data_IF_987793869278
#
_entry.id   IF_987793869278
#
_cell.length_a   1.000
_cell.length_b   1.000
_cell.length_c   1.000
_cell.angle_alpha   90.00
_cell.angle_beta   90.00
_cell.angle_gamma   90.00
#
_symmetry.space_group_name_H-M   'P 1'
#
loop_
_entity.id
_entity.type
_entity.pdbx_description
1 polymer ?
#
# COMPACT_ATOMS: atom_id res chain seq x y z
N UNK A 1 -42.66 24.90 10.10
CA UNK A 1 -42.51 24.69 8.92
C UNK A 1 -41.68 25.42 7.94
N UNK A 2 -40.99 24.02 7.50
CA UNK A 2 -39.54 24.59 6.65
C UNK A 2 -40.06 24.03 5.02
N UNK A 3 -40.10 25.31 4.30
CA UNK A 3 -40.52 25.03 2.95
C UNK A 3 -39.38 24.53 2.12
N UNK A 4 -38.73 23.05 2.20
CA UNK A 4 -38.06 22.80 1.23
C UNK A 4 -38.09 23.23 -0.25
N UNK A 5 -37.61 23.93 -0.92
CA UNK A 5 -38.31 24.53 -1.93
C UNK A 5 -37.36 23.21 -3.03
N UNK A 6 -37.85 22.85 -4.25
CA UNK A 6 -37.33 21.75 -5.18
C UNK A 6 -35.86 21.61 -5.99
N UNK A 7 -35.43 23.02 -5.49
CA UNK A 7 -34.32 23.06 -6.43
C UNK A 7 -32.77 22.67 -5.19
N UNK A 8 -33.57 22.91 -4.00
CA UNK A 8 -32.38 22.39 -2.95
C UNK A 8 -32.22 21.31 -2.86
N UNK A 9 -33.41 20.14 -3.23
CA UNK A 9 -33.22 18.78 -3.25
C UNK A 9 -32.79 17.81 -4.46
N UNK A 10 -32.67 19.20 -5.96
CA UNK A 10 -31.96 18.79 -6.92
C UNK A 10 -30.00 18.48 -6.92
N UNK A 11 -30.11 19.91 -5.73
CA UNK A 11 -28.85 19.87 -5.29
C UNK A 11 -27.96 18.73 -4.58
N UNK A 12 -28.23 18.68 -3.72
CA UNK A 12 -28.60 17.58 -2.86
C UNK A 12 -27.93 16.21 -3.84
N UNK A 13 -28.91 15.98 -4.41
CA UNK A 13 -28.60 14.67 -5.34
C UNK A 13 -27.60 14.48 -6.66
N UNK A 14 -27.39 15.71 -6.69
CA UNK A 14 -26.10 15.80 -7.74
C UNK A 14 -24.85 15.68 -7.01
N UNK A 15 -24.47 16.37 -5.80
CA UNK A 15 -23.33 16.23 -4.84
C UNK A 15 -22.91 14.51 -4.15
N UNK A 16 -24.57 14.30 -4.18
CA UNK A 16 -24.10 12.70 -4.16
C UNK A 16 -23.63 11.74 -5.38
N UNK A 17 -24.15 11.88 -6.05
CA UNK A 17 -23.60 11.26 -7.25
C UNK A 17 -22.28 11.38 -8.18
N UNK A 18 -22.08 12.73 -7.88
CA UNK A 18 -20.63 12.91 -8.00
C UNK A 18 -19.83 12.57 -7.45
N UNK A 19 -19.87 12.61 -6.07
CA UNK A 19 -19.20 11.63 -5.07
C UNK A 19 -18.75 10.58 -4.81
N UNK A 20 -20.28 9.47 -5.17
CA UNK A 20 -20.45 8.43 -5.14
C UNK A 20 -19.28 8.18 -6.48
N UNK A 21 -19.50 8.47 -7.34
CA UNK A 21 -18.77 8.07 -9.14
C UNK A 21 -17.06 8.26 -8.60
N UNK A 22 -16.91 9.24 -8.13
CA UNK A 22 -15.69 9.56 -7.91
C UNK A 22 -14.92 8.71 -6.71
N UNK A 23 -15.55 7.79 -5.62
CA UNK A 23 -15.30 6.87 -4.88
C UNK A 23 -15.28 5.17 -5.84
N UNK A 24 -16.02 5.23 -6.71
CA UNK A 24 -16.26 3.90 -7.50
C UNK A 24 -15.05 3.88 -8.15
N UNK A 25 -14.80 5.16 -8.85
CA UNK A 25 -13.54 5.48 -9.69
C UNK A 25 -12.35 5.74 -8.99
N UNK A 26 -12.17 5.90 -7.58
CA UNK A 26 -10.98 5.73 -6.76
C UNK A 26 -10.79 4.06 -6.65
N UNK A 27 -11.44 2.96 -6.56
CA UNK A 27 -11.57 1.56 -6.55
C UNK A 27 -11.30 0.93 -7.12
N UNK A 28 -10.87 1.79 -8.68
CA UNK A 28 -10.66 0.50 -10.13
C UNK A 28 -9.75 1.32 -11.07
N UNK A 29 -8.66 2.07 -10.05
CA UNK A 29 -7.08 2.20 -10.84
C UNK A 29 -6.28 0.80 -10.76
N UNK A 30 -6.14 0.43 -12.46
CA UNK A 30 -5.67 -0.86 -12.52
C UNK A 30 -4.58 -0.72 -11.85
N UNK A 31 -4.02 -1.91 -10.77
CA UNK A 31 -2.61 -2.36 -10.13
C UNK A 31 -1.46 -2.32 -11.41
N UNK A 32 -0.50 -1.35 -11.63
CA UNK A 32 0.80 -1.98 -12.62
C UNK A 32 1.72 -2.36 -12.29
N UNK A 33 1.99 -3.32 -13.44
CA UNK A 33 3.36 -4.26 -13.20
C UNK A 33 4.19 -3.52 -12.05
N UNK A 34 5.04 -3.91 -11.25
CA UNK A 34 6.01 -3.49 -10.53
C UNK A 34 7.57 -3.62 -11.25
N UNK A 35 7.93 -2.08 -11.62
CA UNK A 35 9.48 -2.15 -12.29
C UNK A 35 10.42 -1.54 -11.12
N UNK A 36 11.17 -1.42 -11.01
CA UNK A 36 12.84 -0.79 -10.76
C UNK A 36 12.14 0.95 -10.98
N UNK A 37 11.93 1.13 -11.56
CA UNK A 37 11.54 2.70 -12.40
C UNK A 37 9.92 3.06 -11.33
N UNK A 38 9.19 1.93 -11.42
CA UNK A 38 8.17 2.32 -10.74
C UNK A 38 8.36 2.45 -9.44
N UNK A 39 9.16 1.63 -8.70
CA UNK A 39 9.32 2.01 -7.48
C UNK A 39 10.49 2.47 -6.58
N UNK A 40 11.12 3.16 -7.75
CA UNK A 40 12.44 4.36 -7.56
C UNK A 40 11.26 5.59 -7.43
N UNK A 41 10.32 5.78 -8.47
CA UNK A 41 9.40 6.89 -8.51
C UNK A 41 8.71 6.89 -7.56
N UNK A 42 8.02 6.39 -6.81
CA UNK A 42 7.24 6.09 -5.44
C UNK A 42 7.81 6.23 -4.39
N UNK A 43 9.08 5.95 -4.03
CA UNK A 43 10.02 5.55 -3.07
C UNK A 43 10.65 7.46 -2.86
N UNK A 44 11.07 7.91 -4.03
CA UNK A 44 11.22 9.65 -4.32
C UNK A 44 10.11 10.05 -3.94
N UNK A 45 8.99 9.71 -4.46
CA UNK A 45 7.90 11.06 -3.92
C UNK A 45 7.75 10.51 -2.54
N UNK A 46 7.69 9.66 -1.75
CA UNK A 46 7.54 9.34 0.08
C UNK A 46 8.63 10.12 0.80
N UNK A 47 9.67 10.13 0.16
CA UNK A 47 10.92 10.71 0.46
C UNK A 47 10.69 12.08 0.55
N UNK A 48 10.32 12.91 -0.70
CA UNK A 48 9.96 14.18 -0.54
C UNK A 48 8.80 14.85 -0.04
N UNK A 49 7.72 14.30 0.36
CA UNK A 49 6.86 14.21 0.88
C UNK A 49 7.05 14.79 2.45
N UNK A 50 8.03 14.13 2.77
CA UNK A 50 9.29 14.63 4.13
C UNK A 50 8.07 14.37 5.61
N UNK A 51 7.32 13.45 5.73
CA UNK A 51 6.24 12.80 6.53
C UNK A 51 7.46 12.53 7.83
N UNK A 52 7.25 13.30 8.71
CA UNK A 52 8.10 13.21 10.04
C UNK A 52 7.37 12.15 11.12
N UNK A 53 5.97 11.51 10.37
CA UNK A 53 5.50 10.88 11.68
C UNK A 53 3.75 10.31 10.91
N UNK A 54 3.97 8.80 11.31
CA UNK A 54 2.66 8.11 10.72
C UNK A 54 1.94 7.41 11.59
N UNK A 55 0.83 6.97 11.03
CA UNK A 55 -0.15 6.24 11.69
C UNK A 55 -0.26 4.87 10.78
N UNK A 56 0.11 3.56 10.88
CA UNK A 56 -0.70 3.07 9.21
C UNK A 56 -1.13 1.47 10.06
N UNK A 57 -2.07 0.91 9.41
CA UNK A 57 -2.66 -0.22 9.50
C UNK A 57 -2.40 -1.14 8.01
N UNK A 58 -2.03 -1.92 8.02
CA UNK A 58 -2.16 -3.05 6.79
C UNK A 58 -1.88 -4.34 6.88
N UNK A 59 -2.55 -5.27 6.02
CA UNK A 59 -2.26 -6.35 5.91
C UNK A 59 -1.41 -7.25 4.99
N UNK A 60 -0.74 -8.14 5.50
CA UNK A 60 0.32 -8.58 4.97
C UNK A 60 0.58 -10.24 5.09
N UNK A 61 0.81 -10.75 4.23
CA UNK A 61 0.57 -12.73 4.19
C UNK A 61 -0.86 -13.16 5.05
N UNK A 62 -2.03 -12.28 4.67
CA UNK A 62 -2.75 -12.25 5.42
C UNK A 62 -2.65 -11.81 7.43
N UNK A 63 -2.08 -11.42 7.81
CA UNK A 63 -1.86 -11.00 9.30
C UNK A 63 -2.28 -9.51 9.38
N UNK A 64 -2.53 -9.00 10.05
CA UNK A 64 -2.58 -7.27 10.13
C UNK A 64 -1.54 -6.78 11.17
N UNK A 65 -0.93 -5.77 10.58
CA UNK A 65 -0.09 -4.91 10.92
C UNK A 65 -0.39 -3.49 11.55
N UNK A 66 0.42 -2.94 12.79
CA UNK A 66 -0.94 -1.51 13.07
C UNK A 66 1.32 -1.10 13.39
N UNK A 67 1.35 0.24 12.97
CA UNK A 67 2.56 0.91 13.01
C UNK A 67 2.81 2.28 13.43
N UNK A 68 3.08 2.49 14.09
CA UNK A 68 3.17 3.87 14.61
C UNK A 68 4.72 4.36 14.35
N UNK A 69 5.13 5.46 13.77
CA UNK A 69 6.81 5.73 13.35
C UNK A 69 6.90 7.54 13.10
N UNK A 70 7.68 7.37 13.86
CA UNK A 70 7.92 9.01 14.22
C UNK A 70 9.65 9.03 14.05
N UNK A 71 10.19 10.21 13.29
CA UNK A 71 11.45 10.89 13.29
C UNK A 71 12.47 9.29 12.62
N UNK A 72 12.52 9.13 12.14
CA UNK A 72 13.58 7.66 11.53
C UNK A 72 12.69 6.15 12.47
N UNK A 73 12.14 6.09 13.40
CA UNK A 73 11.92 4.79 14.55
C UNK A 73 10.58 4.67 14.42
N UNK A 74 10.44 3.41 14.65
CA UNK A 74 9.25 2.80 14.71
C UNK A 74 9.13 2.67 16.34
N UNK A 75 7.87 3.73 16.98
CA UNK A 75 7.64 3.91 18.27
C UNK A 75 6.91 2.73 18.62
N UNK A 76 5.65 2.46 18.00
CA UNK A 76 4.99 1.33 18.35
C UNK A 76 4.81 0.10 16.83
N UNK A 77 4.57 -1.14 17.46
CA UNK A 77 4.22 -2.05 16.22
C UNK A 77 3.56 -3.37 17.21
N UNK A 78 2.47 -3.92 15.88
CA UNK A 78 1.95 -5.11 16.45
C UNK A 78 1.42 -5.41 15.42
N UNK A 79 1.70 -7.22 15.58
CA UNK A 79 1.44 -8.17 14.87
C UNK A 79 -0.02 -9.10 15.04
N UNK A 80 -1.21 -8.98 14.76
CA UNK A 80 -2.65 -9.51 14.67
C UNK A 80 -2.48 -9.14 16.17
N UNK A 81 -2.69 -7.97 16.80
CA UNK A 81 -2.91 -7.44 18.32
C UNK A 81 -2.57 -7.80 19.12
N UNK A 82 -1.04 -8.23 18.62
CA UNK A 82 0.13 -9.00 19.97
C UNK A 82 1.81 -8.20 19.23
N UNK A 83 2.84 -7.90 20.58
CA UNK A 83 3.68 -7.34 20.42
C UNK A 83 4.50 -8.40 19.09
N UNK A 84 5.50 -7.60 18.23
CA UNK A 84 5.98 -8.27 17.18
C UNK A 84 6.86 -9.17 17.70
N UNK A 85 7.17 -10.14 17.20
CA UNK A 85 8.46 -11.63 17.64
C UNK A 85 9.75 -11.02 17.16
N UNK A 86 10.36 -10.20 16.25
CA UNK A 86 11.40 -9.64 15.65
C UNK A 86 11.66 -8.22 16.43
N UNK A 87 12.90 -8.11 16.85
CA UNK A 87 13.67 -7.04 17.23
C UNK A 87 13.92 -5.75 16.25
N UNK A 88 14.08 -5.88 14.73
CA UNK A 88 14.48 -5.08 13.60
C UNK A 88 12.57 -4.50 13.31
N UNK A 89 12.10 -3.61 14.07
CA UNK A 89 11.18 -3.30 13.95
C UNK A 89 10.89 -2.61 12.49
N UNK A 90 11.63 -1.84 12.12
CA UNK A 90 11.92 -1.14 10.95
C UNK A 90 11.14 -2.04 9.78
N UNK A 91 11.90 -3.04 9.62
CA UNK A 91 10.92 -4.08 8.36
C UNK A 91 9.42 -3.90 8.14
N UNK A 92 8.60 -3.54 9.47
CA UNK A 92 7.40 -3.03 9.60
C UNK A 92 7.23 -1.78 9.29
N UNK A 93 8.18 -1.05 9.06
CA UNK A 93 7.64 0.79 8.42
C UNK A 93 7.53 0.52 6.66
N UNK A 94 6.73 2.06 6.37
CA UNK A 94 7.00 2.08 5.03
C UNK A 94 7.85 2.11 4.16
N UNK A 95 9.38 2.32 4.82
CA UNK A 95 10.81 1.93 4.52
C UNK A 95 10.59 0.74 4.52
N UNK A 96 10.68 0.45 5.23
CA UNK A 96 10.73 -1.44 5.39
C UNK A 96 10.07 -2.17 4.24
N UNK A 97 8.46 -1.79 4.03
CA UNK A 97 7.68 -2.09 2.68
C UNK A 97 8.69 -1.49 1.49
N UNK A 98 9.10 -0.94 1.30
CA UNK A 98 9.80 -0.37 0.13
C UNK A 98 10.99 -1.72 -0.26
N UNK A 99 11.71 -1.52 0.71
CA UNK A 99 12.77 -2.98 0.77
C UNK A 99 12.14 -4.38 0.50
N UNK A 100 11.19 -4.35 0.83
CA UNK A 100 10.32 -5.63 0.62
C UNK A 100 10.37 -6.02 -0.44
N UNK A 101 9.64 -5.07 -1.60
CA UNK A 101 9.63 -4.73 -2.78
C UNK A 101 10.70 -4.78 -3.87
N UNK A 102 11.77 -4.33 -2.90
CA UNK A 102 13.20 -4.17 -3.71
C UNK A 102 13.40 -5.69 -4.06
N UNK A 103 13.62 -6.30 -2.93
CA UNK A 103 13.76 -7.65 -2.66
C UNK A 103 13.35 -9.12 -3.32
N UNK A 104 11.59 -8.19 -3.72
CA UNK A 104 11.15 -9.32 -4.52
C UNK A 104 11.61 -9.04 -5.80
N UNK A 105 11.81 -7.73 -7.03
CA UNK A 105 12.86 -7.36 -7.92
C UNK A 105 13.59 -8.46 -7.86
N UNK A 106 14.58 -7.80 -7.00
CA UNK A 106 15.97 -8.80 -6.76
C UNK A 106 15.67 -10.43 -6.73
N UNK A 107 14.44 -10.99 -6.10
CA UNK A 107 14.67 -12.62 -6.28
C UNK A 107 14.14 -12.54 -7.79
N UNK A 108 13.13 -12.14 -8.06
CA UNK A 108 13.05 -12.14 -9.81
C UNK A 108 13.79 -12.03 -10.70
N UNK A 109 14.96 -11.56 -10.76
CA UNK A 109 16.25 -11.08 -11.53
C UNK A 109 17.38 -12.70 -11.15
N UNK A 110 17.20 -13.09 -10.05
CA UNK A 110 18.02 -13.62 -9.49
C UNK A 110 17.77 -15.20 -10.42
N UNK A 111 19.00 -15.51 -11.25
CA UNK A 111 18.89 -17.11 -11.44
C UNK A 111 18.83 -18.03 -10.96
N UNK A 112 19.32 -18.02 -9.15
CA UNK A 112 19.53 -19.21 -8.23
C UNK A 112 18.69 -18.89 -7.35
N UNK A 113 17.29 -17.42 -7.41
CA UNK A 113 16.74 -17.40 -6.06
C UNK A 113 15.51 -18.04 -6.30
N UNK A 114 14.56 -17.60 -5.57
CA UNK A 114 12.93 -18.56 -5.09
C UNK A 114 12.31 -18.76 -6.36
N UNK A 115 12.67 -18.17 -7.59
CA UNK A 115 12.22 -17.95 -8.55
C UNK A 115 13.00 -18.09 -9.97
N UNK A 116 13.63 -19.04 -9.74
CA UNK A 116 14.94 -19.94 -10.58
C UNK A 116 14.16 -20.80 -11.42
N UNK A 117 13.80 -20.61 -13.17
CA UNK A 117 13.35 -21.78 -13.77
C UNK A 117 11.88 -21.51 -13.86
N UNK A 118 11.47 -20.12 -13.13
CA UNK A 118 9.48 -19.89 -12.98
C UNK A 118 9.34 -18.61 -13.35
N UNK A 119 10.08 -17.97 -13.23
CA UNK A 119 10.39 -16.31 -13.02
C UNK A 119 9.32 -15.87 -14.60
N UNK A 120 9.30 -15.90 -15.36
CA UNK A 120 8.05 -16.01 -16.69
C UNK A 120 6.56 -16.10 -16.14
N UNK A 121 6.51 -17.15 -15.40
CA UNK A 121 4.93 -17.35 -14.34
C UNK A 121 4.96 -16.35 -12.89
N UNK A 122 6.31 -15.76 -12.88
CA UNK A 122 5.52 -14.54 -11.53
C UNK A 122 4.91 -13.04 -11.84
N UNK A 123 4.17 -12.92 -11.70
CA UNK A 123 3.73 -12.02 -12.11
C UNK A 123 3.19 -11.01 -10.73
N UNK A 124 4.65 -9.48 -10.67
CA UNK A 124 4.08 -8.54 -9.46
C UNK A 124 3.50 -7.62 -9.63
N UNK A 125 2.24 -7.28 -9.19
CA UNK A 125 1.61 -5.82 -9.58
C UNK A 125 1.19 -5.00 -7.80
N UNK A 126 1.85 -3.72 -8.61
CA UNK A 126 1.69 -2.77 -7.55
C UNK A 126 0.58 -1.44 -7.56
N UNK A 127 -0.19 -0.87 -6.54
CA UNK A 127 -0.13 0.46 -7.12
C UNK A 127 -0.25 1.35 -5.40
N UNK A 128 0.83 2.81 -5.94
CA UNK A 128 1.42 3.42 -4.73
C UNK A 128 0.27 4.50 -4.71
N UNK A 129 0.33 5.23 -3.42
CA UNK A 129 -0.42 6.69 -3.52
C UNK A 129 0.11 7.53 -4.09
N UNK A 130 -0.88 8.11 -5.29
CA UNK A 130 -0.45 9.06 -6.49
C UNK A 130 0.14 10.43 -5.56
N UNK A 131 -0.27 10.51 -4.71
CA UNK A 131 0.65 11.91 -4.39
C UNK A 131 1.64 11.80 -3.12
N UNK A 132 1.45 10.58 -2.35
CA UNK A 132 2.59 10.76 -1.13
C UNK A 132 3.55 9.37 -1.68
N UNK A 133 3.29 8.73 -2.68
CA UNK A 133 4.07 7.12 -2.79
C UNK A 133 3.94 5.78 -2.15
N UNK A 134 3.50 6.06 -1.21
CA UNK A 134 3.80 5.02 -0.10
C UNK A 134 3.08 3.73 -1.08
N UNK A 135 2.98 2.34 -0.75
CA UNK A 135 2.33 1.51 -1.12
C UNK A 135 0.88 0.84 -0.43
N UNK A 136 0.11 1.27 -1.45
CA UNK A 136 -1.47 1.40 -1.08
C UNK A 136 -1.77 -0.23 -1.43
N UNK A 137 -1.01 -0.72 -2.06
CA UNK A 137 -1.60 -2.47 -2.95
C UNK A 137 -0.43 -2.98 -3.00
N UNK A 138 0.22 -4.52 -2.90
CA UNK A 138 0.80 -5.17 -3.82
C UNK A 138 0.73 -6.76 -3.84
N UNK A 139 0.45 -7.29 -4.67
CA UNK A 139 0.35 -8.71 -5.32
C UNK A 139 1.33 -9.52 -6.03
N UNK A 140 1.50 -10.16 -5.24
CA UNK A 140 2.79 -11.06 -6.08
C UNK A 140 1.87 -12.86 -6.67
N UNK A 141 1.39 -12.81 -7.49
CA UNK A 141 1.11 -14.53 -8.21
C UNK A 141 1.78 -14.77 -8.28
N UNK A 142 2.32 -16.59 -8.58
CA UNK A 142 3.59 -17.48 -9.01
C UNK A 142 2.79 -18.36 -9.65
N UNK A 143 2.93 -18.94 -10.66
CA UNK A 143 2.02 -19.87 -11.50
C UNK A 143 2.39 -21.08 -11.06
N UNK A 144 1.44 -21.99 -10.85
CA UNK A 144 1.32 -23.68 -10.43
C UNK A 144 2.23 -23.90 -9.35
N UNK A 145 2.59 -23.37 -8.49
CA UNK A 145 4.00 -24.39 -7.23
C UNK A 145 3.72 -22.97 -6.37
N UNK A 146 3.83 -21.85 -6.49
CA UNK A 146 4.68 -20.47 -5.36
C UNK A 146 3.53 -19.93 -4.74
N UNK A 147 3.59 -19.74 -3.42
CA UNK A 147 2.85 -19.19 -2.28
C UNK A 147 2.75 -17.61 -3.17
N UNK A 148 1.64 -16.71 -3.33
CA UNK A 148 1.38 -15.80 -3.75
C UNK A 148 1.45 -14.58 -2.38
N UNK A 149 2.09 -13.40 -2.49
CA UNK A 149 2.19 -12.74 -1.54
C UNK A 149 1.47 -11.23 -1.87
N UNK A 150 0.85 -10.63 -1.01
CA UNK A 150 -0.10 -9.60 -1.01
C UNK A 150 0.28 -8.34 0.15
N UNK A 151 0.42 -7.26 -0.34
CA UNK A 151 0.45 -6.11 0.79
C UNK A 151 -0.79 -5.24 0.67
N UNK A 152 -2.15 -4.90 1.53
CA UNK A 152 -3.08 -3.99 1.04
C UNK A 152 -3.11 -2.88 2.18
N UNK A 153 -2.93 -1.69 2.05
CA UNK A 153 -2.65 -0.71 3.32
C UNK A 153 -4.89 -0.69 3.58
N UNK A 154 -4.84 -0.96 4.78
CA UNK A 154 -6.13 -0.56 5.59
C UNK A 154 -6.22 0.82 6.00
N UNK A 155 -5.53 1.57 6.63
CA UNK A 155 -5.73 3.15 7.16
C UNK A 155 -3.51 3.44 6.92
N UNK A 156 -4.37 4.64 6.69
CA UNK A 156 -2.50 5.55 6.60
C UNK A 156 -3.24 7.30 7.57
N UNK A 157 -2.16 7.10 7.95
CA UNK A 157 -2.27 8.86 8.56
C UNK A 157 -1.29 9.17 9.28
N UNK A 158 -1.26 11.06 8.66
CA UNK A 158 -0.09 11.43 9.43
C UNK A 158 -0.41 11.85 10.48
N UNK A 159 0.93 11.87 11.38
CA UNK A 159 0.62 12.43 12.47
C UNK A 159 1.83 13.69 12.99
N UNK A 160 1.61 14.96 13.68
CA UNK A 160 2.45 16.08 13.94
C UNK A 160 3.30 15.91 14.81
#
# INVERSE_FOLDING_TARGET
MIHLTRKNLFLMSTGFVVGALGAVLWFREPMAPLTRELLAAARQRWRAAGVRGYAVRYRMHGSEYAIEWRDGVVEQASVDQRPPTTTDLNAYSLDGLFDTLEQELDNLADPAGPFAGHAETVLMRVRFNPSLGYVERYLRSAGGHGRGASIEMIEFAVRE
#
